data_IF_315969886584
#
_entry.id   IF_315969886584
#
_cell.length_a   1.000
_cell.length_b   1.000
_cell.length_c   1.000
_cell.angle_alpha   90.00
_cell.angle_beta   90.00
_cell.angle_gamma   90.00
#
_symmetry.space_group_name_H-M   'P 1'
#
loop_
_entity.id
_entity.type
_entity.pdbx_description
1 polymer ?
#
# COMPACT_ATOMS: atom_id res chain seq x y z
N UNK A 1 46.88 0.03 4.63
CA UNK A 1 46.27 -1.41 3.83
C UNK A 1 44.87 -0.63 5.05
N UNK A 2 45.11 -0.53 6.12
CA UNK A 2 44.07 -0.33 7.04
C UNK A 2 42.63 1.04 6.25
N UNK A 3 43.03 2.20 6.26
CA UNK A 3 42.69 2.74 5.20
C UNK A 3 41.99 2.45 4.32
N UNK A 4 42.59 1.67 3.42
CA UNK A 4 41.91 1.23 1.77
C UNK A 4 40.54 0.35 2.33
N UNK A 5 40.94 -1.03 3.52
CA UNK A 5 39.89 -1.78 3.44
C UNK A 5 38.64 -0.75 4.15
N UNK A 6 39.00 0.00 5.06
CA UNK A 6 37.84 0.89 5.56
C UNK A 6 37.00 1.50 4.85
N UNK A 7 37.92 2.26 3.52
CA UNK A 7 36.68 3.40 2.26
C UNK A 7 36.00 1.72 1.88
N UNK A 8 36.55 0.38 1.29
CA UNK A 8 36.04 -0.64 0.69
C UNK A 8 35.11 -1.35 1.65
N UNK A 9 35.40 -1.17 3.01
CA UNK A 9 33.88 -1.82 3.57
C UNK A 9 32.63 -0.86 3.79
N UNK A 10 33.11 0.61 3.36
CA UNK A 10 32.00 1.65 3.51
C UNK A 10 31.26 1.45 2.22
N UNK A 11 31.93 1.45 1.10
CA UNK A 11 31.64 1.17 -0.15
C UNK A 11 30.41 -0.10 -0.71
N UNK A 12 31.45 -1.22 0.03
CA UNK A 12 31.02 -2.34 -0.26
C UNK A 12 29.48 -2.64 0.62
N UNK A 13 29.44 -1.56 1.80
CA UNK A 13 27.95 -1.70 2.50
C UNK A 13 26.73 -0.99 2.10
N UNK A 14 27.98 0.65 1.36
CA UNK A 14 26.52 1.36 0.34
C UNK A 14 25.55 0.91 -0.33
N UNK A 15 26.08 0.24 -1.04
CA UNK A 15 25.44 -0.75 -2.81
C UNK A 15 24.48 -1.72 -1.87
N UNK A 16 24.74 -2.34 -0.80
CA UNK A 16 23.62 -3.35 -0.64
C UNK A 16 22.53 -2.79 0.20
N UNK A 17 22.74 -1.75 1.15
CA UNK A 17 21.97 -0.72 2.05
C UNK A 17 21.07 -0.06 0.71
N UNK A 18 21.75 0.31 -0.65
CA UNK A 18 20.83 1.11 -1.54
C UNK A 18 19.88 -0.23 -1.93
N UNK A 19 20.23 -1.68 -2.53
CA UNK A 19 19.57 -2.40 -3.13
C UNK A 19 18.38 -2.69 -2.32
N UNK A 20 19.11 -3.28 -1.15
CA UNK A 20 18.05 -3.83 0.13
C UNK A 20 16.73 -2.68 0.54
N UNK A 21 17.12 -1.44 0.57
CA UNK A 21 16.12 -0.50 0.50
C UNK A 21 14.90 0.10 -0.35
N UNK A 22 15.54 -0.18 -1.69
CA UNK A 22 15.20 -0.12 -2.86
C UNK A 22 14.06 -1.66 -2.87
N UNK A 23 14.73 -2.73 -2.93
CA UNK A 23 13.98 -4.03 -2.59
C UNK A 23 12.54 -3.91 -1.51
N UNK A 24 12.79 -2.92 -0.69
CA UNK A 24 11.75 -3.00 0.27
C UNK A 24 10.53 -2.02 -0.04
N UNK A 25 10.70 -0.75 -1.15
CA UNK A 25 10.33 0.27 -1.72
C UNK A 25 9.44 -0.74 -2.63
N UNK A 26 9.80 -1.48 -3.44
CA UNK A 26 9.34 -2.16 -4.50
C UNK A 26 8.27 -3.26 -3.92
N UNK A 27 8.52 -3.81 -2.95
CA UNK A 27 7.55 -4.92 -1.95
C UNK A 27 6.50 -3.98 -1.47
N UNK A 28 6.69 -2.68 -0.82
CA UNK A 28 5.22 -1.57 -0.31
C UNK A 28 4.95 -1.51 -1.30
N UNK A 29 5.00 -1.05 -2.78
CA UNK A 29 4.33 -0.63 -4.00
C UNK A 29 2.99 -2.03 -4.53
N UNK A 30 3.99 -3.16 -4.82
CA UNK A 30 2.93 -4.32 -4.52
C UNK A 30 1.96 -4.69 -3.64
N UNK A 31 2.27 -4.45 -2.33
CA UNK A 31 1.72 -4.16 -1.54
C UNK A 31 0.25 -3.40 -1.47
N UNK A 32 0.77 -1.76 -2.00
CA UNK A 32 -0.40 -0.94 -2.12
C UNK A 32 -1.15 -1.66 -3.54
N UNK A 33 -0.77 -2.10 -4.04
CA UNK A 33 -1.53 -2.67 -5.57
C UNK A 33 -2.58 -3.88 -4.79
N UNK A 34 -1.79 -4.74 -4.49
CA UNK A 34 -2.56 -5.85 -3.89
C UNK A 34 -3.38 -5.68 -3.04
N UNK A 35 -3.80 -4.52 -1.84
CA UNK A 35 -4.89 -3.75 -1.06
C UNK A 35 -5.89 -3.14 -2.25
N UNK A 36 -5.37 -2.60 -3.07
CA UNK A 36 -6.42 -1.64 -4.02
C UNK A 36 -7.15 -2.71 -5.18
N UNK A 37 -7.09 -4.09 -5.45
CA UNK A 37 -7.15 -5.10 -6.05
C UNK A 37 -8.31 -5.65 -5.34
N UNK A 38 -7.97 -5.99 -3.94
CA UNK A 38 -9.00 -6.42 -3.15
C UNK A 38 -9.65 -5.58 -2.61
N UNK A 39 -9.74 -4.38 -2.67
CA UNK A 39 -10.92 -3.43 -2.56
C UNK A 39 -11.92 -3.48 -4.31
N UNK A 40 -10.77 -3.20 -4.82
CA UNK A 40 -11.86 -3.35 -6.24
C UNK A 40 -13.47 -4.52 -5.91
N UNK A 41 -12.15 -5.74 -5.76
CA UNK A 41 -13.22 -7.63 -5.55
C UNK A 41 -14.35 -7.11 -4.54
N UNK A 42 -14.06 -6.85 -3.44
CA UNK A 42 -15.15 -6.08 -2.65
C UNK A 42 -15.82 -4.97 -2.94
N UNK A 43 -15.73 -4.22 -3.52
CA UNK A 43 -16.72 -3.26 -4.28
C UNK A 43 -17.86 -3.97 -5.13
N UNK A 44 -17.02 -4.87 -6.49
CA UNK A 44 -17.39 -4.74 -7.26
C UNK A 44 -18.55 -6.66 -6.78
N UNK A 45 -18.16 -7.51 -5.84
CA UNK A 45 -19.06 -8.04 -5.11
C UNK A 45 -20.40 -7.79 -4.66
N UNK A 46 -19.92 -6.30 -3.64
CA UNK A 46 -21.22 -5.39 -3.17
C UNK A 46 -22.08 -5.08 -4.30
N UNK A 47 -21.60 -4.19 -5.31
CA UNK A 47 -22.47 -4.19 -6.19
C UNK A 47 -22.95 -4.99 -6.86
N UNK A 48 -22.79 -6.02 -7.05
CA UNK A 48 -23.24 -7.16 -7.82
C UNK A 48 -24.56 -7.60 -6.82
N UNK A 49 -24.10 -7.95 -5.87
CA UNK A 49 -25.44 -8.13 -4.64
C UNK A 49 -26.78 -7.47 -4.41
N UNK A 50 -26.37 -6.20 -4.69
CA UNK A 50 -27.30 -5.08 -4.79
C UNK A 50 -28.28 -4.70 -6.39
N UNK A 51 -27.36 -5.28 -6.98
CA UNK A 51 -28.29 -5.21 -8.33
C UNK A 51 -29.37 -6.55 -8.35
N UNK A 52 -28.74 -7.24 -7.80
CA UNK A 52 -29.25 -8.75 -7.70
C UNK A 52 -30.71 -8.70 -6.65
N UNK A 53 -30.26 -8.22 -5.39
CA UNK A 53 -31.46 -8.38 -4.45
C UNK A 53 -32.68 -6.97 -4.39
N UNK A 54 -31.67 -5.71 -4.95
CA UNK A 54 -32.63 -4.20 -4.66
C UNK A 54 -33.68 -4.41 -6.18
N UNK A 55 -32.63 -4.71 -7.10
CA UNK A 55 -33.17 -4.25 -8.49
C UNK A 55 -34.23 -5.30 -9.47
N UNK A 56 -33.81 -6.79 -8.73
CA UNK A 56 -33.79 -7.41 -9.93
C UNK A 56 -35.14 -8.53 -9.39
N UNK A 57 -34.86 -9.05 -8.09
CA UNK A 57 -35.16 -9.97 -6.62
C UNK A 57 -36.76 -9.38 -6.14
N UNK A 58 -36.31 -8.10 -5.69
CA UNK A 58 -36.80 -7.30 -4.83
C UNK A 58 -38.29 -6.62 -5.97
N UNK A 59 -37.96 -6.26 -6.79
CA UNK A 59 -38.96 -6.01 -8.69
C UNK A 59 -39.84 -7.38 -9.27
N UNK A 60 -39.18 -8.42 -9.26
CA UNK A 60 -39.56 -9.60 -9.31
C UNK A 60 -40.44 -10.25 -8.60
N UNK A 61 -40.55 -10.12 -7.47
CA UNK A 61 -41.09 -10.77 -6.44
C UNK A 61 -41.64 -10.30 -5.47
N UNK A 62 -41.54 -8.93 -5.42
CA UNK A 62 -42.65 -7.62 -4.98
C UNK A 62 -43.99 -7.52 -6.10
N UNK A 63 -44.73 -8.55 -5.64
CA UNK A 63 -46.24 -8.56 -5.93
C UNK A 63 -46.47 -7.03 -6.24
N UNK A 64 -46.72 -6.52 -7.76
CA UNK A 64 -47.41 -5.39 -7.67
C UNK A 64 -48.62 -5.80 -8.19
N UNK A 65 -49.74 -5.37 -6.70
CA UNK A 65 -51.06 -4.86 -7.32
C UNK A 65 -51.64 -6.46 -6.55
N UNK A 66 -51.83 -7.02 -5.84
CA UNK A 66 -53.54 -7.25 -5.38
C UNK A 66 -54.13 -6.91 -4.16
N UNK A 67 -54.77 -5.78 -4.19
CA UNK A 67 -55.52 -4.97 -2.99
C UNK A 67 -56.64 -6.65 -2.34
N UNK A 68 -55.55 -7.24 -1.37
CA UNK A 68 -56.62 -8.03 -0.52
C UNK A 68 -55.79 -8.24 0.33
N UNK A 69 -56.31 -7.52 1.77
CA UNK A 69 -56.76 -8.46 3.37
C UNK A 69 -55.25 -8.12 3.91
N UNK A 70 -55.41 -6.86 4.58
CA UNK A 70 -54.16 -5.97 5.38
C UNK A 70 -53.52 -7.07 6.48
N UNK A 71 -54.09 -8.40 6.94
CA UNK A 71 -53.59 -9.00 8.27
C UNK A 71 -53.44 -10.32 8.31
N UNK A 72 -53.22 -10.94 6.81
CA UNK A 72 -51.94 -12.14 6.66
C UNK A 72 -51.37 -12.13 5.31
N UNK A 73 -50.10 -11.19 6.02
CA UNK A 73 -49.11 -11.55 4.81
C UNK A 73 -48.79 -13.27 5.18
N UNK A 74 -48.55 -14.31 4.34
CA UNK A 74 -48.35 -15.80 4.79
C UNK A 74 -46.83 -15.46 5.19
N UNK A 75 -46.44 -16.46 6.34
CA UNK A 75 -45.67 -16.99 7.28
C UNK A 75 -43.96 -16.67 5.97
N UNK A 76 -44.84 -17.33 4.86
CA UNK A 76 -43.32 -17.39 4.16
C UNK A 76 -43.38 -16.60 3.25
N UNK A 77 -43.95 -15.51 2.78
CA UNK A 77 -43.79 -14.73 2.11
C UNK A 77 -42.34 -13.33 3.20
N UNK A 78 -43.35 -13.28 3.92
CA UNK A 78 -42.33 -12.15 5.37
C UNK A 78 -41.17 -12.96 5.81
N UNK A 79 -40.93 -14.21 5.94
CA UNK A 79 -39.23 -14.82 5.89
C UNK A 79 -38.59 -14.60 4.20
N UNK A 80 -39.01 -14.50 3.15
CA UNK A 80 -38.68 -14.30 2.03
C UNK A 80 -37.88 -13.01 1.83
N UNK A 81 -39.12 -11.90 2.43
CA UNK A 81 -38.70 -10.09 2.57
C UNK A 81 -37.54 -9.88 3.44
N UNK A 82 -37.65 -10.50 4.56
CA UNK A 82 -36.28 -10.62 5.59
C UNK A 82 -35.06 -11.19 4.87
N UNK A 83 -34.49 -12.45 4.46
CA UNK A 83 -33.83 -12.78 4.04
C UNK A 83 -32.88 -11.71 3.07
N UNK A 84 -34.16 -10.50 2.21
CA UNK A 84 -33.55 -10.38 0.85
C UNK A 84 -33.18 -9.09 1.40
N UNK A 85 -33.48 -8.64 2.62
CA UNK A 85 -33.09 -7.27 3.28
C UNK A 85 -32.06 -7.64 4.29
N UNK A 86 -32.11 -8.60 4.98
CA UNK A 86 -30.56 -9.37 5.34
C UNK A 86 -29.16 -9.31 4.26
N UNK A 87 -29.57 -9.64 2.88
CA UNK A 87 -28.31 -9.11 1.86
C UNK A 87 -28.28 -8.44 1.51
N UNK A 88 -29.39 -7.17 1.66
CA UNK A 88 -28.93 -5.75 0.90
C UNK A 88 -28.21 -5.13 1.92
N UNK A 89 -28.53 -5.61 3.80
CA UNK A 89 -27.29 -5.65 4.88
C UNK A 89 -26.36 -5.67 4.66
N UNK A 90 -26.01 -6.97 4.25
CA UNK A 90 -24.75 -7.94 4.04
C UNK A 90 -24.12 -7.22 2.79
N UNK A 91 -25.00 -6.83 1.88
CA UNK A 91 -23.99 -6.11 0.65
C UNK A 91 -23.39 -4.61 1.30
N UNK A 92 -24.28 -4.02 1.72
CA UNK A 92 -23.65 -2.54 2.54
C UNK A 92 -22.42 -3.01 3.24
N UNK A 93 -22.52 -3.63 3.93
CA UNK A 93 -21.58 -4.45 5.21
C UNK A 93 -20.00 -4.38 3.66
N UNK A 94 -20.21 -4.91 2.75
CA UNK A 94 -19.02 -5.66 1.85
C UNK A 94 -19.08 -4.34 1.09
N UNK A 95 -19.27 -3.44 1.00
CA UNK A 95 -19.12 -1.85 0.20
C UNK A 95 -18.21 -1.21 1.64
N UNK A 96 -18.57 -1.32 2.51
CA UNK A 96 -17.92 -0.58 3.48
C UNK A 96 -16.51 -1.07 3.86
N UNK A 97 -16.55 -2.19 4.06
CA UNK A 97 -15.18 -3.17 3.67
C UNK A 97 -14.53 -2.63 2.57
N UNK A 98 -14.90 -2.32 1.84
CA UNK A 98 -13.82 -1.87 0.56
C UNK A 98 -13.59 -0.08 0.60
N UNK A 99 -14.36 0.19 1.56
CA UNK A 99 -14.15 1.85 1.68
C UNK A 99 -13.36 1.66 2.62
N UNK A 100 -13.07 0.76 3.52
CA UNK A 100 -12.07 1.14 5.27
C UNK A 100 -10.91 0.38 3.94
N UNK A 101 -10.70 -0.27 3.65
CA UNK A 101 -9.63 -0.88 3.11
C UNK A 101 -8.57 0.00 1.97
N UNK A 102 -9.92 1.31 1.14
CA UNK A 102 -9.34 2.21 0.63
C UNK A 102 -8.93 3.17 1.19
N UNK A 103 -9.71 3.76 2.28
CA UNK A 103 -9.40 4.75 2.56
C UNK A 103 -8.48 4.73 4.06
N UNK A 104 -8.56 3.52 4.68
CA UNK A 104 -7.44 3.78 5.69
C UNK A 104 -6.64 3.02 5.46
N UNK A 105 -6.45 1.73 5.08
CA UNK A 105 -5.49 1.02 4.19
C UNK A 105 -4.70 1.69 3.00
N UNK A 106 -5.31 1.38 2.11
CA UNK A 106 -4.24 2.20 0.73
C UNK A 106 -3.95 3.91 0.62
N UNK A 107 -4.84 4.02 1.82
CA UNK A 107 -4.04 5.73 1.81
C UNK A 107 -2.40 6.04 2.33
N UNK A 108 -2.80 5.11 4.03
CA UNK A 108 -1.67 5.13 4.86
C UNK A 108 -0.79 4.67 4.35
N UNK A 109 -0.83 3.45 3.16
CA UNK A 109 0.69 2.52 2.56
C UNK A 109 0.98 3.70 1.63
N UNK A 110 0.14 3.87 0.99
CA UNK A 110 0.60 5.29 -0.08
C UNK A 110 1.30 6.66 0.26
N UNK A 111 1.08 7.00 1.74
CA UNK A 111 1.72 7.71 2.46
C UNK A 111 3.10 7.53 2.74
N UNK A 112 3.12 6.21 3.89
CA UNK A 112 4.14 5.84 4.04
C UNK A 112 5.58 5.14 3.12
N UNK A 113 4.72 5.23 1.89
CA UNK A 113 5.81 4.87 0.70
C UNK A 113 6.64 6.31 0.38
N UNK A 114 5.26 7.01 0.06
CA UNK A 114 5.78 8.57 -0.68
C UNK A 114 6.90 8.90 0.44
N UNK A 115 7.13 8.88 1.95
CA UNK A 115 7.79 9.36 3.33
C UNK A 115 8.87 8.44 2.92
N UNK A 116 9.20 7.03 3.10
CA UNK A 116 10.07 6.26 2.85
C UNK A 116 10.61 6.83 1.51
N UNK A 117 10.13 6.67 0.43
CA UNK A 117 11.43 7.13 -0.60
C UNK A 117 11.67 7.88 -0.25
N UNK A 118 11.14 9.51 0.18
CA UNK A 118 11.63 10.75 0.50
C UNK A 118 12.94 10.87 1.62
N UNK A 119 13.13 10.01 2.66
CA UNK A 119 13.64 9.53 3.66
C UNK A 119 14.84 8.86 3.07
N UNK A 120 14.70 7.65 2.10
CA UNK A 120 15.80 6.70 1.47
C UNK A 120 16.90 7.73 0.58
N UNK A 121 15.96 8.45 -0.23
CA UNK A 121 16.72 9.69 -0.94
C UNK A 121 17.75 10.50 0.04
N UNK A 122 17.12 11.29 1.03
CA UNK A 122 18.10 12.06 2.03
C UNK A 122 19.17 11.08 2.75
N UNK A 123 18.62 9.87 3.31
CA UNK A 123 20.35 9.15 3.58
C UNK A 123 21.07 8.85 2.63
N UNK A 124 21.02 8.53 1.31
CA UNK A 124 21.76 8.21 0.04
C UNK A 124 22.79 9.30 0.06
N UNK A 125 21.65 10.42 -0.05
CA UNK A 125 22.48 11.93 -0.11
C UNK A 125 23.51 12.19 0.27
N UNK A 126 22.94 11.86 1.89
CA UNK A 126 24.26 12.13 3.22
C UNK A 126 25.69 11.38 2.97
N UNK A 127 25.37 9.71 2.30
CA UNK A 127 26.15 9.13 2.62
C UNK A 127 27.30 9.33 1.86
N UNK A 128 26.75 9.74 0.37
CA UNK A 128 27.85 9.98 -0.77
C UNK A 128 27.89 11.47 -0.42
N UNK A 129 28.04 12.56 0.23
CA UNK A 129 28.51 13.69 0.85
C UNK A 129 29.95 13.27 1.54
N UNK A 130 29.31 12.11 2.56
CA UNK A 130 30.07 11.57 3.34
C UNK A 130 31.80 10.68 2.80
N UNK A 131 31.15 9.99 1.73
CA UNK A 131 31.94 9.24 1.20
C UNK A 131 33.04 10.67 0.37
N UNK A 132 32.63 11.91 -0.22
CA UNK A 132 33.22 13.38 -1.10
C UNK A 132 34.05 13.79 0.03
N UNK A 133 33.78 13.61 0.64
CA UNK A 133 34.66 14.55 2.09
C UNK A 133 35.36 13.68 2.48
N UNK A 134 35.45 12.44 2.68
CA UNK A 134 36.55 10.84 2.53
C UNK A 134 37.63 11.44 1.07
N UNK A 135 37.08 10.93 0.43
CA UNK A 135 37.97 10.99 -0.97
C UNK A 135 38.54 12.36 -0.87
N UNK A 136 38.28 13.44 -0.88
CA UNK A 136 38.41 14.57 -0.82
C UNK A 136 39.98 14.76 0.40
N UNK A 137 39.59 14.19 1.55
CA UNK A 137 40.78 14.29 2.90
C UNK A 137 41.93 13.38 2.49
N UNK A 138 41.58 12.69 1.84
CA UNK A 138 42.49 11.61 1.42
C UNK A 138 43.21 12.02 0.45
N UNK A 139 42.74 12.68 -0.87
CA UNK A 139 43.38 13.19 -1.59
C UNK A 139 44.86 14.50 -1.41
N UNK A 140 43.94 14.96 -0.32
CA UNK A 140 44.76 16.22 0.14
C UNK A 140 46.05 15.38 1.54
N UNK A 141 45.98 14.16 1.77
CA UNK A 141 46.81 13.75 2.48
C UNK A 141 47.90 12.94 1.64
N UNK A 142 47.67 12.12 0.63
CA UNK A 142 48.35 11.98 -0.22
C UNK A 142 49.56 13.11 -0.79
N UNK A 143 48.83 14.28 -1.22
CA UNK A 143 49.63 15.33 -1.71
C UNK A 143 50.69 16.36 -0.81
N UNK A 144 50.22 15.83 0.59
CA UNK A 144 51.02 16.59 1.53
C UNK A 144 52.07 15.13 1.90
N UNK A 145 51.92 13.79 1.92
CA UNK A 145 52.94 12.95 1.89
C UNK A 145 54.01 13.21 0.73
N UNK A 146 53.62 13.15 -0.21
CA UNK A 146 54.13 13.22 -1.38
C UNK A 146 55.45 14.57 -1.26
N UNK A 147 54.72 15.72 -0.98
CA UNK A 147 55.44 17.03 -0.68
C UNK A 147 56.49 16.78 0.55
N UNK A 148 56.12 16.07 1.20
CA UNK A 148 57.31 15.39 2.56
C UNK A 148 58.27 14.50 2.03
N UNK A 149 57.78 13.57 1.46
CA UNK A 149 59.29 13.05 1.05
C UNK A 149 59.76 13.42 -0.12
N UNK A 150 59.56 14.36 -1.71
CA UNK A 150 60.47 15.43 -1.95
C UNK A 150 61.25 16.19 -0.98
N UNK A 151 60.50 16.33 0.05
CA UNK A 151 61.57 17.46 1.17
C UNK A 151 62.63 17.11 1.57
N UNK A 152 62.92 15.79 2.02
CA UNK A 152 64.09 14.73 2.36
C UNK A 152 64.54 13.92 1.83
#
# INVERSE_FOLDING_TARGET
MALFCIILSLDDQHDVIERHTQSGLDLLERYVKFVKERAEIEQNYAKQLRQDTALTLTKKYSRRGVKEDQDAKPTNQQAFQDVLNELNDYAAQREQLSENMTVKICVELSKNLQELRQERKNYLGDIKKAQQNLESSFKLLETVSECVIVSL
#
